data_IF_588351991692
#
_entry.id   IF_588351991692
#
_cell.length_a   1.000
_cell.length_b   1.000
_cell.length_c   1.000
_cell.angle_alpha   90.00
_cell.angle_beta   90.00
_cell.angle_gamma   90.00
#
_symmetry.space_group_name_H-M   'P 1'
#
loop_
_entity.id
_entity.type
_entity.pdbx_description
1 polymer ?
#
# COMPACT_ATOMS: atom_id res chain seq x y z
N UNK A 1 -0.59 0.94 -27.48
CA UNK A 1 -1.06 1.58 -26.55
C UNK A 1 0.00 1.64 -25.38
N UNK A 2 -0.44 2.72 -24.71
CA UNK A 2 0.49 2.90 -23.05
C UNK A 2 0.61 1.76 -22.62
N UNK A 3 0.02 0.71 -22.36
CA UNK A 3 -0.11 -0.36 -21.34
C UNK A 3 1.06 -1.34 -22.21
N UNK A 4 0.98 -1.27 -23.45
CA UNK A 4 2.24 -2.34 -24.46
C UNK A 4 3.30 -1.72 -23.99
N UNK A 5 3.69 -0.20 -24.21
CA UNK A 5 4.46 -0.18 -23.71
C UNK A 5 5.38 -0.17 -22.45
N UNK A 6 4.58 0.11 -21.32
CA UNK A 6 5.31 -0.03 -20.08
C UNK A 6 5.33 -1.75 -19.97
N UNK A 7 4.41 -2.44 -20.53
CA UNK A 7 4.75 -4.23 -20.54
C UNK A 7 5.90 -4.55 -21.27
N UNK A 8 6.87 -3.68 -22.06
CA UNK A 8 7.87 -3.53 -22.99
C UNK A 8 9.21 -2.97 -22.24
N UNK A 9 8.84 -2.59 -21.27
CA UNK A 9 9.92 -1.96 -20.25
C UNK A 9 9.98 -0.10 -20.04
N UNK A 10 9.01 -0.01 -20.84
CA UNK A 10 8.70 1.87 -20.75
C UNK A 10 8.48 2.23 -19.22
N UNK A 11 8.42 3.05 -19.00
CA UNK A 11 8.06 4.00 -17.98
C UNK A 11 7.62 5.08 -18.36
N UNK A 12 6.06 5.22 -17.99
CA UNK A 12 5.09 6.39 -18.14
C UNK A 12 5.37 6.94 -16.92
N UNK A 13 5.07 8.58 -17.38
CA UNK A 13 4.77 9.23 -15.85
C UNK A 13 3.60 10.35 -16.39
N UNK A 14 2.83 11.03 -15.50
CA UNK A 14 2.13 12.14 -15.11
C UNK A 14 2.50 13.05 -13.90
N UNK A 15 2.33 14.17 -14.20
CA UNK A 15 2.66 14.84 -13.02
C UNK A 15 1.62 16.00 -13.54
N UNK A 16 0.77 16.07 -12.33
CA UNK A 16 -0.01 17.52 -11.89
C UNK A 16 0.49 18.37 -10.96
N UNK A 17 0.55 19.91 -11.35
CA UNK A 17 0.92 20.31 -9.66
C UNK A 17 -0.03 20.43 -8.91
N UNK A 18 -0.27 20.19 -7.37
CA UNK A 18 -1.28 19.88 -6.38
C UNK A 18 -0.96 21.27 -5.33
N UNK A 19 0.76 20.95 -4.80
CA UNK A 19 0.54 21.68 -3.57
C UNK A 19 2.03 22.02 -3.60
N UNK A 20 2.88 22.61 -4.48
CA UNK A 20 4.09 22.66 -4.86
C UNK A 20 4.96 23.42 -3.50
N UNK A 21 4.49 24.50 -3.02
CA UNK A 21 5.03 24.71 -1.63
C UNK A 21 5.48 23.81 -0.41
N UNK A 22 4.36 22.88 -0.92
CA UNK A 22 4.33 21.41 0.34
C UNK A 22 5.29 20.43 -0.37
N UNK A 23 5.64 20.16 -1.57
CA UNK A 23 6.43 19.19 -2.43
C UNK A 23 5.16 18.01 -2.60
N UNK A 24 3.83 18.29 -2.49
CA UNK A 24 2.74 17.54 -3.21
C UNK A 24 2.25 17.84 -4.48
N UNK A 25 2.65 16.73 -5.53
CA UNK A 25 2.58 16.25 -6.56
C UNK A 25 1.12 15.27 -7.17
N UNK A 26 1.01 15.46 -7.55
CA UNK A 26 -0.08 14.20 -8.16
C UNK A 26 0.72 13.61 -9.49
N UNK A 27 1.36 13.12 -9.34
CA UNK A 27 2.68 12.23 -10.11
C UNK A 27 2.58 10.84 -9.77
N UNK A 28 2.64 10.36 -11.21
CA UNK A 28 1.84 8.85 -11.60
C UNK A 28 3.20 8.26 -12.48
N UNK A 29 3.66 7.26 -11.77
CA UNK A 29 4.46 5.94 -12.95
C UNK A 29 4.03 4.66 -13.01
N UNK A 30 3.73 4.39 -14.37
CA UNK A 30 3.33 3.11 -14.89
C UNK A 30 4.69 2.76 -15.18
N UNK A 31 4.78 1.59 -14.46
CA UNK A 31 5.99 0.41 -15.13
C UNK A 31 5.75 -0.99 -14.82
N UNK A 32 6.36 -1.91 -14.93
CA UNK A 32 6.06 -2.91 -15.36
C UNK A 32 5.64 -3.36 -13.96
N UNK A 33 6.44 -3.33 -12.46
CA UNK A 33 5.75 -3.37 -11.69
C UNK A 33 4.22 -3.05 -10.91
N UNK A 34 3.86 -1.26 -11.40
CA UNK A 34 3.08 -0.70 -11.16
C UNK A 34 1.69 -1.76 -12.53
N UNK A 35 2.37 -2.06 -13.63
CA UNK A 35 1.15 -3.08 -14.48
C UNK A 35 0.83 -3.98 -13.35
N UNK A 36 1.99 -4.78 -12.80
CA UNK A 36 1.28 -6.25 -12.80
C UNK A 36 0.69 -5.96 -11.18
N UNK A 37 1.01 -5.10 -10.22
CA UNK A 37 0.10 -5.07 -9.42
C UNK A 37 -1.04 -4.79 -9.49
N UNK A 38 -1.29 -3.32 -10.64
CA UNK A 38 -2.78 -2.87 -10.90
C UNK A 38 -3.60 -3.94 -11.61
N UNK A 39 -2.99 -4.88 -12.45
CA UNK A 39 -3.86 -5.91 -12.91
C UNK A 39 -4.43 -6.91 -12.12
N UNK A 40 -3.28 -7.44 -11.07
CA UNK A 40 -3.90 -7.56 -9.85
C UNK A 40 -5.06 -7.22 -8.99
N UNK A 41 -4.46 -6.39 -8.52
CA UNK A 41 -5.84 -5.35 -8.01
C UNK A 41 -7.33 -5.15 -8.57
N UNK A 42 -7.00 -4.69 -10.45
CA UNK A 42 -8.39 -4.43 -10.58
C UNK A 42 -8.94 -6.05 -11.04
N UNK A 43 -8.29 -6.85 -11.44
CA UNK A 43 -8.72 -8.29 -11.94
C UNK A 43 -9.02 -9.03 -11.03
N UNK A 44 -9.04 -9.15 -9.72
CA UNK A 44 -9.00 -9.72 -8.99
C UNK A 44 -10.22 -8.96 -8.17
N UNK A 45 -10.38 -7.73 -7.90
CA UNK A 45 -11.54 -6.68 -7.18
C UNK A 45 -12.65 -6.94 -8.89
N UNK A 46 -12.61 -6.86 -10.04
CA UNK A 46 -13.37 -7.24 -10.58
C UNK A 46 -14.48 -8.51 -10.12
N UNK A 47 -13.50 -10.22 -10.08
CA UNK A 47 -14.23 -11.21 -9.69
C UNK A 47 -14.93 -10.96 -8.43
N UNK A 48 -14.62 -10.19 -7.40
CA UNK A 48 -15.19 -9.91 -6.48
C UNK A 48 -16.20 -8.72 -6.26
N UNK A 49 -16.03 -7.87 -7.42
CA UNK A 49 -17.59 -6.98 -7.28
C UNK A 49 -18.69 -8.29 -7.52
N UNK A 50 -18.15 -8.92 -9.27
CA UNK A 50 -19.53 -10.02 -9.22
C UNK A 50 -19.37 -10.99 -8.38
N UNK A 51 -19.01 -11.38 -7.37
CA UNK A 51 -19.24 -12.27 -6.44
C UNK A 51 -20.04 -11.75 -5.07
N UNK A 52 -19.80 -10.23 -4.90
CA UNK A 52 -20.76 -9.56 -4.18
C UNK A 52 -22.00 -9.38 -4.18
N UNK A 53 -22.48 -9.18 -5.88
CA UNK A 53 -23.61 -8.32 -6.09
C UNK A 53 -24.50 -9.99 -5.76
N UNK A 54 -23.81 -11.50 -6.09
CA UNK A 54 -24.85 -12.66 -5.33
C UNK A 54 -24.27 -12.87 -4.23
N UNK A 55 -23.52 -12.27 -3.39
CA UNK A 55 -23.30 -12.10 -2.00
C UNK A 55 -24.16 -11.51 -1.03
N UNK A 56 -24.94 -10.42 -1.54
CA UNK A 56 -25.82 -9.37 -1.07
C UNK A 56 -26.57 -9.04 -1.53
N UNK A 57 -27.11 -10.43 -2.22
CA UNK A 57 -28.18 -9.88 -3.18
C UNK A 57 -29.87 -9.37 -2.83
N UNK A 58 -30.23 -9.90 -1.37
CA UNK A 58 -31.16 -9.00 -0.86
C UNK A 58 -30.64 -8.41 0.31
N UNK A 59 -29.79 -7.56 0.27
CA UNK A 59 -28.87 -6.81 1.64
C UNK A 59 -29.09 -5.65 1.34
N UNK A 60 -30.13 -4.40 1.82
CA UNK A 60 -29.97 -3.58 1.84
C UNK A 60 -28.61 -2.43 1.61
N UNK A 61 -27.73 -3.09 2.27
CA UNK A 61 -25.85 -2.76 2.47
C UNK A 61 -25.80 -2.37 1.45
N UNK A 62 -25.89 -3.20 0.22
CA UNK A 62 -24.80 -3.98 -1.11
C UNK A 62 -24.58 -2.50 -1.00
N UNK A 63 -24.60 -1.24 -1.81
CA UNK A 63 -24.64 0.05 -2.44
C UNK A 63 -23.53 0.84 -1.30
N UNK A 64 -23.72 0.56 -0.09
CA UNK A 64 -22.51 0.84 0.68
C UNK A 64 -21.30 0.17 0.87
N UNK A 65 -21.69 -1.26 0.25
CA UNK A 65 -20.49 -2.14 0.28
C UNK A 65 -19.13 -1.67 -1.21
N UNK A 66 -20.25 -1.71 -1.82
CA UNK A 66 -19.75 -1.44 -3.26
C UNK A 66 -18.88 0.08 -3.18
N UNK A 67 -19.03 1.16 -2.71
CA UNK A 67 -18.65 2.20 -2.13
C UNK A 67 -17.41 1.91 -1.90
N UNK A 68 -17.54 1.28 -0.26
CA UNK A 68 -16.35 1.35 0.31
C UNK A 68 -15.20 0.59 -0.40
N UNK A 69 -15.84 -0.49 -1.34
CA UNK A 69 -15.08 -1.79 -2.08
C UNK A 69 -14.01 -1.11 -3.12
N UNK A 70 -14.43 -0.30 -3.74
CA UNK A 70 -14.02 0.34 -4.90
C UNK A 70 -13.23 1.64 -4.53
N UNK A 71 -13.50 2.45 -3.20
CA UNK A 71 -12.84 3.17 -2.59
C UNK A 71 -11.68 2.73 -1.65
N UNK A 72 -11.72 1.38 -1.75
CA UNK A 72 -10.74 0.60 -1.00
C UNK A 72 -9.72 0.32 -2.40
N UNK A 73 -10.18 -0.19 -3.30
CA UNK A 73 -9.76 -0.35 -4.74
C UNK A 73 -8.78 1.00 -5.36
N UNK A 74 -9.67 2.15 -5.50
CA UNK A 74 -9.08 3.35 -6.13
C UNK A 74 -7.42 3.89 -5.08
N UNK A 75 -7.65 3.52 -3.76
CA UNK A 75 -6.78 4.10 -2.38
C UNK A 75 -5.86 2.81 -3.04
N UNK A 76 -5.55 1.16 -3.48
CA UNK A 76 -4.68 0.42 -3.67
C UNK A 76 -4.50 1.26 -5.02
N UNK A 77 -5.05 1.23 -6.17
CA UNK A 77 -4.45 1.50 -7.54
C UNK A 77 -3.85 3.33 -7.05
N UNK A 78 -3.95 4.07 -6.40
CA UNK A 78 -3.07 5.39 -6.39
C UNK A 78 -2.24 4.89 -5.84
N UNK A 79 -2.05 3.80 -4.42
CA UNK A 79 -0.74 3.58 -3.92
C UNK A 79 0.62 3.18 -5.12
N UNK A 80 -0.04 1.78 -5.82
CA UNK A 80 1.31 1.49 -6.80
C UNK A 80 1.32 2.61 -7.92
N UNK A 81 0.63 3.43 -8.45
CA UNK A 81 0.83 4.27 -9.39
C UNK A 81 1.50 5.65 -8.98
N UNK A 82 1.56 5.98 -7.30
CA UNK A 82 2.26 6.64 -7.09
C UNK A 82 3.52 7.20 -7.29
N UNK A 83 4.07 7.98 -7.73
CA UNK A 83 5.71 8.75 -8.09
C UNK A 83 6.53 9.72 -6.88
N UNK A 84 5.06 10.13 -5.96
CA UNK A 84 5.40 10.86 -5.36
C UNK A 84 5.52 10.02 -4.02
N UNK A 85 6.81 10.35 -2.65
CA UNK A 85 6.36 9.51 -1.75
C UNK A 85 5.46 10.01 -0.50
N UNK A 86 4.83 11.01 -0.38
CA UNK A 86 3.64 12.02 -0.32
C UNK A 86 2.23 11.32 -0.78
N UNK A 87 2.42 11.62 -1.44
CA UNK A 87 1.27 11.02 -2.57
C UNK A 87 1.17 9.24 -1.95
N UNK A 88 2.19 8.42 -1.93
CA UNK A 88 1.81 7.31 -1.80
C UNK A 88 1.50 6.84 -0.34
N UNK A 89 1.52 7.85 0.69
CA UNK A 89 1.62 8.09 2.15
C UNK A 89 -0.04 7.82 2.42
N UNK A 90 -0.34 9.19 1.51
CA UNK A 90 -1.94 9.64 1.65
C UNK A 90 -2.81 8.36 0.91
N UNK A 91 -2.46 7.29 -0.31
CA UNK A 91 -3.11 6.46 -0.55
C UNK A 91 -2.98 4.98 0.51
N UNK A 92 -1.55 4.85 1.00
CA UNK A 92 -1.28 4.05 1.82
C UNK A 92 -2.57 3.89 3.22
N UNK A 93 -2.46 5.29 4.12
CA UNK A 93 -3.42 5.91 4.99
C UNK A 93 -4.92 5.17 4.24
N UNK A 94 -5.50 5.95 2.48
CA UNK A 94 -6.78 5.35 2.66
C UNK A 94 -7.23 4.09 2.19
N UNK A 95 -6.35 3.51 2.18
CA UNK A 95 -6.23 1.90 2.42
C UNK A 95 -6.03 1.12 3.71
N UNK A 96 -5.72 1.60 5.00
CA UNK A 96 -5.88 1.73 6.19
C UNK A 96 -7.57 1.93 6.66
N UNK A 97 -7.79 2.96 6.33
CA UNK A 97 -9.31 3.63 6.88
C UNK A 97 -10.33 2.65 6.03
N UNK A 98 -10.00 2.74 4.67
CA UNK A 98 -11.35 1.77 3.66
C UNK A 98 -11.16 0.42 4.23
N UNK A 99 -10.09 -0.33 4.74
CA UNK A 99 -9.57 -1.56 5.13
C UNK A 99 -10.75 -1.77 6.43
N UNK A 100 -10.75 -0.65 6.99
CA UNK A 100 -11.01 -0.58 8.39
C UNK A 100 -13.08 -1.02 8.25
N UNK A 101 -13.29 0.00 7.56
CA UNK A 101 -14.54 0.29 7.56
C UNK A 101 -15.31 -1.34 6.39
N UNK A 102 -14.58 -1.95 5.62
CA UNK A 102 -15.35 -3.21 5.32
C UNK A 102 -15.14 -3.96 6.24
N UNK A 103 -13.80 -4.15 7.15
CA UNK A 103 -13.74 -5.27 8.04
C UNK A 103 -15.34 -4.96 8.91
N UNK A 104 -15.20 -3.97 9.54
CA UNK A 104 -16.25 -3.38 10.48
C UNK A 104 -17.61 -3.16 9.78
N UNK A 105 -18.05 -3.64 8.44
CA UNK A 105 -19.23 -3.62 7.50
C UNK A 105 -20.21 -4.32 8.31
N UNK A 106 -20.15 -5.57 9.08
CA UNK A 106 -20.81 -5.73 10.09
C UNK A 106 -20.76 -5.26 11.54
N UNK A 107 -21.26 -3.97 11.79
CA UNK A 107 -21.21 -3.52 12.82
C UNK A 107 -22.00 -3.85 14.24
N UNK A 108 -22.88 -5.05 13.46
CA UNK A 108 -23.53 -5.44 14.99
C UNK A 108 -22.55 -6.64 15.30
N UNK A 109 -21.63 -7.21 14.91
CA UNK A 109 -20.63 -8.03 15.34
C UNK A 109 -19.16 -7.38 16.47
N UNK A 110 -19.37 -7.53 17.35
CA UNK A 110 -18.06 -7.01 17.76
C UNK A 110 -17.07 -7.79 18.05
N UNK A 111 -16.90 -8.79 17.75
CA UNK A 111 -15.49 -9.52 16.67
C UNK A 111 -15.14 -8.36 16.02
N UNK A 112 -15.94 -8.64 14.39
CA UNK A 112 -15.78 -7.99 13.72
C UNK A 112 -15.38 -6.41 13.89
N UNK A 113 -15.85 -5.39 14.52
CA UNK A 113 -15.75 -3.99 15.01
C UNK A 113 -14.06 -4.38 15.71
N UNK A 114 -14.26 -5.05 16.48
CA UNK A 114 -13.09 -5.25 17.39
C UNK A 114 -11.45 -5.76 16.89
N UNK A 115 -11.91 -6.35 15.56
CA UNK A 115 -10.99 -6.94 14.35
C UNK A 115 -10.64 -5.79 13.60
N UNK A 116 -11.44 -4.87 13.28
CA UNK A 116 -11.39 -3.91 12.45
C UNK A 116 -10.29 -3.00 13.17
N UNK A 117 -10.63 -2.28 14.29
CA UNK A 117 -9.81 -1.57 15.05
C UNK A 117 -8.35 -2.08 15.45
N UNK A 118 -8.24 -3.31 16.03
CA UNK A 118 -6.95 -3.77 15.97
C UNK A 118 -6.22 -3.60 14.36
N UNK A 119 -6.72 -4.04 13.61
CA UNK A 119 -5.97 -3.74 11.94
C UNK A 119 -5.68 -2.42 11.73
N UNK A 120 -6.52 -1.72 12.37
CA UNK A 120 -6.42 0.07 12.08
C UNK A 120 -5.02 0.77 12.79
N UNK A 121 -5.06 0.33 14.36
CA UNK A 121 -4.25 0.70 15.21
C UNK A 121 -3.12 0.41 14.03
N UNK A 122 -2.63 -1.11 13.95
CA UNK A 122 -1.53 -1.99 13.69
C UNK A 122 -1.19 -0.77 12.54
N UNK A 123 -1.75 -1.33 11.68
CA UNK A 123 -1.37 -0.32 10.44
C UNK A 123 -1.23 1.06 10.56
N UNK A 124 -1.94 1.80 11.19
CA UNK A 124 -1.47 2.88 11.11
C UNK A 124 -0.58 3.54 11.69
N UNK A 125 -0.01 2.91 13.16
CA UNK A 125 1.13 3.03 13.55
C UNK A 125 2.07 2.74 13.29
N UNK A 126 2.32 1.53 12.30
CA UNK A 126 3.29 1.23 10.96
C UNK A 126 3.00 2.06 9.70
N UNK A 127 2.09 2.77 9.84
CA UNK A 127 2.21 3.72 8.70
C UNK A 127 2.98 4.86 8.86
N UNK A 128 2.45 5.74 10.18
CA UNK A 128 3.36 6.91 10.90
C UNK A 128 4.88 6.58 10.95
N UNK A 129 5.02 5.33 11.37
CA UNK A 129 6.03 5.09 11.33
C UNK A 129 7.11 5.06 9.83
N UNK A 130 6.52 4.55 9.25
CA UNK A 130 6.93 4.57 7.19
C UNK A 130 6.97 6.08 7.24
N UNK A 131 5.90 6.95 7.19
CA UNK A 131 6.28 8.24 7.09
C UNK A 131 7.15 8.85 7.56
N UNK A 132 7.72 8.52 7.94
CA UNK A 132 9.05 9.28 8.96
C UNK A 132 10.20 8.54 7.90
N UNK A 133 10.15 7.85 7.96
CA UNK A 133 11.23 6.68 7.42
C UNK A 133 11.44 7.35 5.67
N UNK A 134 9.79 7.70 5.03
CA UNK A 134 9.91 8.12 3.70
C UNK A 134 10.45 9.39 3.39
N UNK A 135 9.86 10.55 4.88
CA UNK A 135 10.46 11.87 4.92
C UNK A 135 12.19 12.11 5.12
N UNK A 136 12.69 11.06 5.76
CA UNK A 136 14.24 10.98 5.71
C UNK A 136 15.09 10.58 4.53
N UNK A 137 13.93 9.08 3.80
CA UNK A 137 14.77 9.00 2.72
C UNK A 137 14.66 10.55 1.66
N UNK A 138 12.97 10.90 1.37
CA UNK A 138 13.22 12.22 0.59
C UNK A 138 13.96 13.65 0.72
N UNK A 139 14.67 13.73 1.85
CA UNK A 139 15.38 14.73 2.77
C UNK A 139 16.68 14.77 2.19
N UNK A 140 17.10 13.02 2.26
CA UNK A 140 18.65 12.42 2.08
C UNK A 140 18.92 12.58 0.07
N UNK A 141 17.57 12.09 -0.11
CA UNK A 141 17.53 12.36 -1.92
C UNK A 141 17.65 13.57 -2.42
N UNK A 142 16.66 14.53 -1.41
CA UNK A 142 16.56 15.84 -2.03
C UNK A 142 15.06 16.30 -2.84
N UNK A 143 15.00 15.06 -2.35
CA UNK A 143 13.55 14.88 -3.76
C UNK A 143 12.57 14.20 -3.17
N UNK A 144 11.27 14.21 -3.34
CA UNK A 144 9.91 13.53 -2.71
C UNK A 144 9.49 12.34 -4.05
N UNK A 145 10.10 12.60 -5.48
CA UNK A 145 9.86 12.13 -6.23
C UNK A 145 10.66 10.26 -6.63
N UNK A 146 9.78 9.26 -6.56
CA UNK A 146 10.05 8.15 -5.88
C UNK A 146 11.52 8.00 -7.69
N UNK A 147 10.85 8.42 -8.84
CA UNK A 147 11.63 8.09 -9.92
C UNK A 147 12.86 8.39 -9.48
N UNK A 148 13.34 10.14 -9.06
CA UNK A 148 14.59 10.41 -8.84
C UNK A 148 14.65 10.04 -8.03
N UNK A 149 14.22 9.85 -6.59
CA UNK A 149 15.23 8.28 -5.54
C UNK A 149 15.63 7.52 -6.30
N UNK A 150 15.21 6.76 -7.25
CA UNK A 150 15.61 5.06 -7.73
C UNK A 150 16.75 5.85 -8.65
N UNK A 151 16.90 6.72 -9.13
CA UNK A 151 18.26 7.63 -9.93
C UNK A 151 19.55 8.04 -9.02
N UNK A 152 19.27 8.21 -7.80
CA UNK A 152 20.11 8.90 -6.88
C UNK A 152 21.01 7.68 -6.45
N UNK A 153 22.35 7.85 -6.68
CA UNK A 153 23.02 6.95 -6.03
C UNK A 153 23.51 7.67 -4.98
N UNK A 154 24.43 6.46 -3.86
CA UNK A 154 25.07 6.44 -2.63
C UNK A 154 23.72 6.86 -1.75
N UNK A 155 22.28 6.25 -1.76
CA UNK A 155 21.42 6.67 -0.69
C UNK A 155 22.15 5.89 0.68
N UNK A 156 22.78 4.63 0.79
CA UNK A 156 22.70 4.00 1.20
C UNK A 156 23.98 4.24 1.97
N UNK A 157 24.84 4.96 2.24
CA UNK A 157 26.20 5.99 2.87
C UNK A 157 25.72 7.15 3.47
N UNK A 158 24.56 7.37 3.57
CA UNK A 158 23.63 8.55 4.33
C UNK A 158 24.04 7.68 5.64
N UNK A 159 24.18 9.05 6.79
CA UNK A 159 24.23 8.35 8.12
C UNK A 159 22.36 7.88 8.42
N UNK A 160 21.44 8.85 7.74
CA UNK A 160 20.01 8.63 7.96
C UNK A 160 19.56 6.91 7.44
N UNK A 161 20.37 6.81 6.79
CA UNK A 161 19.85 5.06 5.47
C UNK A 161 19.49 3.52 6.63
N UNK A 162 19.91 3.31 7.96
CA UNK A 162 19.68 2.86 8.56
C UNK A 162 18.60 2.92 9.36
N UNK A 163 17.84 4.01 9.60
CA UNK A 163 16.93 4.44 10.20
C UNK A 163 15.51 4.60 9.40
N UNK A 164 15.99 5.17 8.49
CA UNK A 164 14.91 5.07 7.30
C UNK A 164 14.39 4.09 6.85
N UNK A 165 15.60 3.14 7.04
CA UNK A 165 15.61 1.76 5.97
C UNK A 165 14.37 0.92 7.36
N UNK A 166 14.52 1.06 8.57
CA UNK A 166 14.05 0.74 9.50
C UNK A 166 12.21 0.75 10.11
N UNK A 167 12.75 2.36 9.88
CA UNK A 167 11.11 2.89 9.60
C UNK A 167 10.14 2.24 8.13
N UNK A 168 10.91 2.29 7.03
CA UNK A 168 9.92 2.01 6.02
C UNK A 168 9.61 0.12 6.24
N UNK A 169 10.60 -0.40 6.80
CA UNK A 169 10.35 -1.89 6.92
C UNK A 169 9.39 -2.08 7.71
N UNK A 170 9.49 -1.04 9.16
CA UNK A 170 8.30 -1.70 10.53
C UNK A 170 6.99 -1.47 9.57
N UNK A 171 6.65 0.22 8.69
CA UNK A 171 5.32 0.06 7.99
C UNK A 171 5.16 -1.36 6.95
N UNK A 172 6.23 -1.87 6.37
CA UNK A 172 6.09 -2.90 5.08
C UNK A 172 5.55 -4.18 6.47
N UNK A 173 5.71 -3.94 7.06
CA UNK A 173 5.84 -5.48 8.32
C UNK A 173 4.76 -5.24 8.55
N UNK A 174 4.42 -4.13 9.03
CA UNK A 174 3.35 -4.26 10.08
C UNK A 174 1.78 -4.56 8.89
N UNK A 175 1.57 -3.72 7.84
CA UNK A 175 0.54 -3.84 6.09
C UNK A 175 0.49 -5.26 6.03
N UNK A 176 1.92 -5.82 6.00
CA UNK A 176 1.91 -7.08 5.49
C UNK A 176 2.12 -8.05 6.42
N UNK A 177 1.57 -8.09 7.58
CA UNK A 177 0.97 -8.68 8.89
C UNK A 177 2.31 -10.09 8.87
N UNK A 178 3.68 -9.66 8.89
CA UNK A 178 4.64 -10.08 9.19
C UNK A 178 4.95 -10.12 10.74
N UNK A 179 5.59 -11.51 11.02
CA UNK A 179 6.32 -11.55 12.32
C UNK A 179 7.09 -10.07 12.92
N UNK A 180 6.61 -9.85 14.01
CA UNK A 180 5.75 -10.00 15.30
C UNK A 180 4.36 -9.54 14.79
N UNK A 181 4.19 -8.56 13.96
CA UNK A 181 2.75 -7.67 13.83
C UNK A 181 1.98 -8.38 13.10
N UNK A 182 1.70 -10.09 12.65
CA UNK A 182 0.93 -10.92 12.05
C UNK A 182 -0.38 -11.03 12.92
N UNK A 183 -0.27 -10.64 14.29
CA UNK A 183 -1.64 -10.87 15.43
C UNK A 183 -2.80 -10.18 14.87
N UNK A 184 -3.09 -8.68 14.03
CA UNK A 184 -4.11 -8.09 13.98
C UNK A 184 -4.94 -9.36 12.59
N UNK A 185 -4.56 -10.30 11.90
CA UNK A 185 -4.94 -10.17 10.82
C UNK A 185 -5.79 -11.26 10.97
N UNK A 186 -5.82 -12.59 11.97
CA UNK A 186 -6.66 -13.52 12.26
C UNK A 186 -8.09 -12.76 12.89
N UNK A 187 -7.75 -11.64 13.27
CA UNK A 187 -9.09 -11.03 13.75
C UNK A 187 -9.62 -10.38 12.79
N UNK A 188 -9.31 -9.68 11.24
CA UNK A 188 -9.51 -9.18 10.48
C UNK A 188 -10.52 -10.37 9.58
N UNK A 189 -9.73 -10.95 9.91
CA UNK A 189 -11.10 -12.41 8.93
C UNK A 189 -12.37 -12.24 9.01
N UNK A 190 -12.89 -11.56 9.90
CA UNK A 190 -14.29 -11.48 10.49
C UNK A 190 -15.24 -10.58 9.97
N UNK A 191 -14.35 -10.12 8.92
CA UNK A 191 -14.86 -9.19 7.46
C UNK A 191 -15.77 -9.94 6.36
N UNK A 192 -17.21 -9.65 6.13
CA UNK A 192 -17.53 -10.18 4.80
C UNK A 192 -16.74 -10.92 4.09
N UNK A 193 -17.58 -12.22 3.58
CA UNK A 193 -16.18 -12.79 2.93
C UNK A 193 -15.62 -12.18 1.68
N UNK A 194 -16.57 -11.76 0.61
CA UNK A 194 -15.73 -10.95 -0.37
C UNK A 194 -14.88 -9.60 0.17
N UNK A 195 -14.78 -8.98 1.34
CA UNK A 195 -14.25 -8.27 1.55
C UNK A 195 -12.77 -8.47 2.03
N UNK A 196 -13.08 -9.92 2.86
CA UNK A 196 -11.57 -11.10 3.64
C UNK A 196 -11.00 -11.12 2.21
N UNK A 197 -11.36 -11.66 0.90
CA UNK A 197 -10.92 -12.08 0.12
C UNK A 197 -9.93 -11.41 -0.56
N UNK A 198 -10.57 -10.06 -0.70
CA UNK A 198 -10.08 -8.79 -1.46
C UNK A 198 -8.74 -8.57 -0.89
N UNK A 199 -8.99 -7.93 0.46
CA UNK A 199 -8.20 -7.18 1.74
C UNK A 199 -6.93 -8.09 1.59
N UNK A 200 -7.26 -9.43 2.00
CA UNK A 200 -6.21 -10.34 3.01
C UNK A 200 -5.34 -10.97 1.71
N UNK A 201 -5.78 -11.68 0.34
CA UNK A 201 -5.19 -12.44 -0.51
C UNK A 201 -4.85 -11.69 -1.23
N UNK A 202 -4.99 -10.46 -2.33
CA UNK A 202 -4.92 -9.94 -3.01
C UNK A 202 -4.20 -8.30 -3.16
N UNK A 203 -4.44 -7.82 -2.15
CA UNK A 203 -4.06 -5.87 -2.05
C UNK A 203 -3.46 -5.81 -0.71
N UNK A 204 -4.48 -5.58 0.39
CA UNK A 204 -3.97 -5.18 1.00
C UNK A 204 -2.40 -5.50 1.87
N UNK A 205 -2.43 -6.39 2.20
CA UNK A 205 -1.17 -7.22 2.43
C UNK A 205 -0.30 -7.12 1.52
N UNK A 206 -0.18 -7.16 0.85
CA UNK A 206 0.77 -7.12 -0.42
C UNK A 206 1.06 -5.36 -0.54
N UNK A 207 0.38 -4.20 -0.31
CA UNK A 207 0.87 -3.07 0.08
C UNK A 207 2.73 -3.20 0.25
N UNK A 208 2.80 -4.01 1.62
CA UNK A 208 4.14 -3.42 2.14
C UNK A 208 4.92 -4.14 1.27
N UNK A 209 4.79 -5.38 0.86
CA UNK A 209 5.79 -6.27 -0.63
C UNK A 209 5.87 -5.66 -1.56
N UNK A 210 5.37 -4.48 -2.23
CA UNK A 210 5.03 -3.47 -3.02
C UNK A 210 6.38 -2.04 -3.25
N UNK A 211 6.15 -1.99 -1.31
CA UNK A 211 7.00 -0.77 -0.88
C UNK A 211 8.31 -1.45 -1.08
N UNK A 212 8.87 -2.72 -0.54
CA UNK A 212 9.81 -2.99 -0.72
C UNK A 212 10.48 -2.97 -1.97
N UNK A 213 9.60 -3.79 -2.84
CA UNK A 213 10.19 -4.28 -3.97
C UNK A 213 10.23 -2.73 -4.87
N UNK A 214 9.41 -1.53 -4.39
CA UNK A 214 9.61 -0.07 -5.41
C UNK A 214 10.69 -0.21 -4.96
N UNK A 215 11.45 0.06 -3.51
CA UNK A 215 12.50 0.93 -3.28
C UNK A 215 13.81 -0.24 -2.94
N UNK A 216 13.33 -1.19 -3.82
CA UNK A 216 14.82 -2.41 -3.84
C UNK A 216 16.00 -1.74 -4.63
N UNK A 217 15.56 -0.65 -5.92
CA UNK A 217 16.69 -0.36 -6.61
C UNK A 217 17.46 0.65 -6.29
N UNK A 218 16.75 1.48 -5.18
CA UNK A 218 17.39 2.33 -4.42
C UNK A 218 18.07 2.27 -2.60
N UNK A 219 17.71 0.42 -2.30
CA UNK A 219 18.27 0.61 -1.20
C UNK A 219 18.32 -0.78 -0.83
N UNK A 220 19.23 -1.72 -2.10
CA UNK A 220 19.77 -2.95 -1.71
C UNK A 220 21.30 -3.14 -1.45
N UNK A 221 21.71 -1.85 -2.43
CA UNK A 221 23.33 -2.15 -1.95
C UNK A 221 23.44 -2.66 -0.34
N UNK A 222 23.15 -2.61 0.56
CA UNK A 222 23.75 -2.78 2.20
C UNK A 222 23.59 -3.98 2.42
N UNK A 223 24.32 -4.63 3.39
CA UNK A 223 23.49 -5.79 4.19
C UNK A 223 22.72 -5.68 5.08
N UNK A 224 22.59 -4.81 5.63
CA UNK A 224 21.34 -4.44 6.29
C UNK A 224 20.27 -4.42 5.70
N UNK A 225 20.12 -4.16 4.18
CA UNK A 225 18.41 -4.52 3.44
C UNK A 225 18.62 -6.05 3.45
N UNK A 226 19.63 -6.86 2.93
CA UNK A 226 19.84 -8.14 3.10
C UNK A 226 19.15 -8.82 4.70
N UNK A 227 19.76 -8.68 5.27
CA UNK A 227 19.38 -9.50 7.01
C UNK A 227 18.05 -9.02 7.16
N UNK A 228 17.79 -7.98 6.95
CA UNK A 228 16.22 -7.26 7.27
C UNK A 228 15.13 -8.17 6.83
N UNK A 229 15.47 -8.45 5.17
CA UNK A 229 14.17 -9.20 4.35
C UNK A 229 15.10 -10.70 4.47
N UNK A 230 15.84 -11.23 4.69
CA UNK A 230 16.32 -12.27 4.63
C UNK A 230 15.44 -12.96 6.55
N UNK A 231 15.49 -12.28 7.60
CA UNK A 231 15.24 -12.91 8.68
C UNK A 231 13.63 -12.60 8.76
N UNK A 232 12.95 -11.85 8.39
CA UNK A 232 11.25 -11.61 8.42
C UNK A 232 10.49 -11.93 7.47
N UNK A 233 11.51 -12.26 6.14
CA UNK A 233 10.91 -12.85 5.11
C UNK A 233 10.83 -14.71 5.00
#
# INVERSE_FOLDING_TARGET
TQLHAAAQGAVLTANYPWAPSLGLEISLRLDGLALLFGLIITGIGTCIAFYTAYYFAEDKGQGLFYLLLFAFMASMLGLVWADNLLMLFVFWEGTSITSYLLIAFKSTSKEAVEGARRALIVTTMGGLAMFAGLVMLGQTAGSFSISQILATPGLVDSPLYPAALLLLALGAFTKSAQFPFHFWLPGAMAAPTPASAYLHSATMVKAGVFLLARLHPALSDSPLWFWLLFVVG
#
